data_IF_037697195090
#
_entry.id   IF_037697195090
#
_cell.length_a   1.000
_cell.length_b   1.000
_cell.length_c   1.000
_cell.angle_alpha   90.00
_cell.angle_beta   90.00
_cell.angle_gamma   90.00
#
_symmetry.space_group_name_H-M   'P 1'
#
loop_
_entity.id
_entity.type
_entity.pdbx_description
1 polymer ?
#
# COMPACT_ATOMS: atom_id res chain seq x y z
N UNK A 1 -29.43 -26.56 -65.42
CA UNK A 1 -30.28 -26.36 -63.96
C UNK A 1 -28.61 -26.09 -63.51
N UNK A 2 -28.26 -24.92 -63.19
CA UNK A 2 -26.93 -24.52 -62.23
C UNK A 2 -27.72 -24.35 -60.89
N UNK A 3 -26.89 -25.03 -60.11
CA UNK A 3 -27.27 -24.54 -58.67
C UNK A 3 -26.78 -23.17 -57.73
N UNK A 4 -27.49 -22.76 -57.46
CA UNK A 4 -27.53 -21.40 -56.61
C UNK A 4 -26.48 -22.10 -55.05
N UNK A 5 -25.25 -21.53 -55.38
CA UNK A 5 -24.61 -21.91 -53.89
C UNK A 5 -24.18 -20.59 -53.43
N UNK A 6 -25.53 -20.79 -52.06
CA UNK A 6 -25.50 -19.91 -50.91
C UNK A 6 -24.47 -19.59 -50.15
N UNK A 7 -23.77 -18.94 -49.43
CA UNK A 7 -22.13 -18.92 -48.61
C UNK A 7 -23.45 -19.05 -47.29
N UNK A 8 -23.18 -19.98 -46.34
CA UNK A 8 -23.58 -20.37 -44.82
C UNK A 8 -23.33 -18.94 -44.32
N UNK A 9 -24.64 -18.62 -43.13
CA UNK A 9 -24.63 -17.24 -42.41
C UNK A 9 -23.20 -17.36 -41.57
N UNK A 10 -22.78 -16.24 -41.38
CA UNK A 10 -21.52 -15.85 -40.88
C UNK A 10 -22.18 -15.87 -39.55
N UNK A 11 -22.16 -16.80 -38.38
CA UNK A 11 -22.39 -17.19 -37.10
C UNK A 11 -21.64 -15.90 -36.15
N UNK A 12 -22.60 -14.41 -35.96
CA UNK A 12 -21.85 -13.39 -35.07
C UNK A 12 -20.81 -14.21 -34.25
N UNK A 13 -19.56 -13.55 -33.77
CA UNK A 13 -19.09 -13.76 -32.43
C UNK A 13 -19.56 -12.98 -31.42
N UNK A 14 -19.80 -13.72 -30.30
CA UNK A 14 -20.00 -12.93 -29.30
C UNK A 14 -19.90 -12.02 -29.04
N UNK A 15 -20.50 -10.51 -28.98
CA UNK A 15 -20.56 -9.31 -28.68
C UNK A 15 -20.15 -9.73 -26.78
N UNK A 16 -19.18 -9.51 -26.77
CA UNK A 16 -17.90 -9.12 -25.60
C UNK A 16 -18.62 -7.60 -25.07
N UNK A 17 -19.51 -7.48 -24.44
CA UNK A 17 -20.34 -6.23 -23.96
C UNK A 17 -19.05 -5.83 -22.83
N UNK A 18 -18.19 -4.88 -23.18
CA UNK A 18 -17.26 -3.97 -22.81
C UNK A 18 -18.15 -3.91 -21.20
N UNK A 19 -17.44 -3.49 -20.01
CA UNK A 19 -18.05 -3.32 -19.02
C UNK A 19 -17.72 -1.54 -18.68
N UNK A 20 -18.47 -1.23 -17.66
CA UNK A 20 -17.86 0.36 -16.86
C UNK A 20 -16.39 -0.41 -16.46
N UNK A 21 -15.53 1.25 -16.26
CA UNK A 21 -14.38 0.89 -15.39
C UNK A 21 -14.74 1.63 -14.52
N UNK A 22 -14.50 1.55 -12.92
CA UNK A 22 -15.19 2.21 -11.61
C UNK A 22 -14.33 2.29 -11.08
N UNK A 23 -13.53 3.42 -10.56
CA UNK A 23 -12.70 4.02 -9.49
C UNK A 23 -13.28 4.79 -8.61
N UNK A 24 -13.11 4.15 -6.83
CA UNK A 24 -13.55 5.32 -5.95
C UNK A 24 -13.01 5.22 -4.90
N UNK A 25 -12.37 6.52 -4.00
CA UNK A 25 -11.45 6.77 -3.70
C UNK A 25 -12.56 7.80 -2.93
N UNK A 26 -12.46 7.34 -0.88
CA UNK A 26 -12.53 7.82 0.17
C UNK A 26 -11.43 8.63 0.55
N UNK A 27 -11.78 10.03 0.89
CA UNK A 27 -10.61 11.30 1.73
C UNK A 27 -11.31 11.18 3.06
N UNK A 28 -10.50 10.55 4.41
CA UNK A 28 -11.06 10.43 5.44
C UNK A 28 -11.67 11.83 5.94
N UNK A 29 -10.46 12.38 5.77
CA UNK A 29 -10.43 14.23 5.87
C UNK A 29 -11.46 14.88 5.80
N UNK A 30 -11.61 14.63 4.67
CA UNK A 30 -12.98 15.42 3.85
C UNK A 30 -14.34 14.72 4.39
N UNK A 31 -14.32 13.48 4.56
CA UNK A 31 -15.82 12.45 4.54
C UNK A 31 -16.14 12.45 2.93
N UNK A 32 -15.59 12.30 2.13
CA UNK A 32 -16.05 12.50 0.79
C UNK A 32 -15.64 10.65 -0.03
N UNK A 33 -16.75 10.53 -0.78
CA UNK A 33 -16.06 9.36 -1.58
C UNK A 33 -16.58 10.08 -2.98
N UNK A 34 -15.06 10.17 -3.77
CA UNK A 34 -15.05 10.62 -5.21
C UNK A 34 -15.58 9.37 -5.68
N UNK A 35 -15.87 9.52 -6.78
CA UNK A 35 -16.46 7.77 -8.18
C UNK A 35 -16.28 8.44 -9.46
N UNK A 36 -15.15 7.83 -9.95
CA UNK A 36 -14.77 8.21 -11.47
C UNK A 36 -15.26 6.83 -12.20
N UNK A 37 -16.12 7.07 -13.22
CA UNK A 37 -16.76 6.15 -14.34
C UNK A 37 -16.42 6.12 -15.56
N UNK A 38 -15.27 5.33 -16.10
CA UNK A 38 -15.43 5.45 -17.43
C UNK A 38 -16.15 4.22 -18.37
N UNK A 39 -17.41 4.71 -19.13
CA UNK A 39 -17.99 3.96 -19.99
C UNK A 39 -17.40 3.50 -21.45
N UNK A 40 -17.67 2.27 -21.69
CA UNK A 40 -16.98 1.56 -23.01
C UNK A 40 -17.72 2.33 -24.23
N UNK A 41 -18.91 2.96 -23.90
CA UNK A 41 -19.77 4.04 -25.16
C UNK A 41 -20.04 5.14 -24.63
N UNK A 42 -21.18 6.19 -25.57
CA UNK A 42 -21.25 7.36 -24.81
C UNK A 42 -22.30 6.82 -23.81
N UNK A 43 -22.60 7.63 -23.22
CA UNK A 43 -23.90 7.26 -22.17
C UNK A 43 -25.40 7.42 -22.85
N UNK A 44 -26.19 7.01 -22.18
CA UNK A 44 -27.40 7.21 -23.32
C UNK A 44 -28.59 7.07 -22.18
N UNK A 45 -30.22 7.41 -22.35
CA UNK A 45 -31.08 7.56 -21.35
C UNK A 45 -31.21 6.26 -20.41
N UNK A 46 -30.19 5.35 -20.95
CA UNK A 46 -30.36 4.08 -20.40
C UNK A 46 -29.56 4.02 -19.08
N UNK A 47 -28.34 4.54 -19.27
CA UNK A 47 -27.47 4.56 -18.13
C UNK A 47 -27.61 5.24 -17.29
N UNK A 48 -27.98 4.07 -15.69
CA UNK A 48 -28.01 4.71 -14.92
C UNK A 48 -27.08 4.11 -13.93
N UNK A 49 -26.40 5.16 -12.64
CA UNK A 49 -25.74 4.82 -11.07
C UNK A 49 -26.42 4.93 -10.23
N UNK A 50 -26.61 4.24 -9.63
CA UNK A 50 -27.23 4.05 -8.21
C UNK A 50 -26.71 3.79 -6.75
N UNK A 51 -26.43 4.02 -5.85
CA UNK A 51 -26.05 3.41 -4.55
C UNK A 51 -26.78 2.63 -3.80
N UNK A 52 -26.48 1.34 -3.66
CA UNK A 52 -27.44 0.00 -2.83
C UNK A 52 -27.93 1.13 -1.60
N UNK A 53 -29.03 0.25 -1.08
CA UNK A 53 -28.91 0.97 0.07
C UNK A 53 -28.64 0.57 1.29
N UNK A 54 -27.45 -0.47 1.41
CA UNK A 54 -26.57 -0.28 2.46
C UNK A 54 -25.43 0.50 2.51
N UNK A 55 -25.46 1.43 1.63
CA UNK A 55 -24.68 2.63 1.23
C UNK A 55 -22.92 2.10 0.82
N UNK A 56 -23.19 1.16 0.39
CA UNK A 56 -21.75 -0.15 0.22
C UNK A 56 -21.31 0.07 -0.62
N UNK A 57 -22.15 -0.49 -2.30
CA UNK A 57 -22.20 -1.05 -3.39
C UNK A 57 -22.89 0.65 -4.11
N UNK A 58 -21.79 0.53 -5.10
CA UNK A 58 -22.44 1.22 -6.58
C UNK A 58 -22.80 0.31 -7.57
N UNK A 59 -23.90 0.90 -8.44
CA UNK A 59 -24.27 -0.42 -9.16
C UNK A 59 -24.51 0.93 -10.27
N UNK A 60 -23.68 0.57 -11.56
CA UNK A 60 -23.80 1.06 -13.05
C UNK A 60 -24.61 -0.05 -14.24
N UNK A 61 -25.49 0.75 -14.22
CA UNK A 61 -26.46 0.22 -15.54
C UNK A 61 -26.43 0.96 -16.60
N UNK A 62 -25.54 -0.23 -17.79
CA UNK A 62 -25.41 0.51 -19.19
C UNK A 62 -24.99 -0.37 -20.15
N UNK A 63 -25.65 -0.12 -21.08
CA UNK A 63 -25.67 -0.80 -22.56
C UNK A 63 -26.40 -2.48 -22.32
N UNK A 64 -27.56 -2.46 -21.26
CA UNK A 64 -28.01 -3.61 -20.50
C UNK A 64 -27.74 -4.54 -19.72
N UNK A 65 -25.98 -3.80 -19.38
CA UNK A 65 -25.03 -4.83 -18.73
C UNK A 65 -24.73 -3.55 -17.40
N UNK A 66 -25.01 -4.78 -15.87
CA UNK A 66 -25.24 -4.04 -14.38
C UNK A 66 -23.57 -3.99 -14.32
N UNK A 67 -22.30 -2.81 -13.62
CA UNK A 67 -21.60 -3.14 -12.91
C UNK A 67 -21.52 -2.89 -11.53
N UNK A 68 -20.96 -3.56 -10.86
CA UNK A 68 -21.16 -3.93 -9.10
C UNK A 68 -19.78 -3.03 -8.95
N UNK A 69 -19.54 -2.12 -7.98
CA UNK A 69 -18.15 -1.91 -6.92
C UNK A 69 -18.63 -1.74 -5.55
N UNK A 70 -17.96 -2.51 -5.25
CA UNK A 70 -17.95 -2.08 -3.24
C UNK A 70 -17.28 -0.73 -2.98
N UNK A 71 -17.99 0.06 -2.43
CA UNK A 71 -17.43 1.47 -2.37
C UNK A 71 -16.56 1.38 -1.33
N UNK A 72 -15.23 1.83 -1.29
CA UNK A 72 -14.32 2.48 -0.20
C UNK A 72 -14.69 2.76 1.71
N UNK A 73 -15.99 2.97 1.78
CA UNK A 73 -16.43 3.55 3.21
C UNK A 73 -18.18 3.45 2.78
N UNK A 74 -18.86 3.67 3.55
CA UNK A 74 -20.21 3.56 3.39
C UNK A 74 -20.93 4.65 3.27
N UNK A 75 -21.33 4.92 2.25
CA UNK A 75 -21.68 6.60 1.63
C UNK A 75 -23.08 6.59 2.34
N UNK A 76 -23.45 7.72 2.62
CA UNK A 76 -24.60 8.24 3.70
C UNK A 76 -25.60 8.51 2.61
N UNK A 77 -26.56 8.16 2.48
CA UNK A 77 -28.16 7.94 1.59
C UNK A 77 -28.88 9.21 2.36
N UNK A 78 -28.74 10.51 2.16
CA UNK A 78 -29.50 11.78 3.42
C UNK A 78 -30.20 11.65 1.60
N UNK A 79 -31.54 11.78 1.49
CA UNK A 79 -32.24 11.87 0.73
C UNK A 79 -32.53 14.08 0.26
N UNK A 80 -31.11 14.18 -0.16
CA UNK A 80 -30.97 15.57 -0.57
C UNK A 80 -30.46 16.37 -1.45
N UNK A 81 -30.73 15.93 -2.87
CA UNK A 81 -30.07 16.23 -4.18
C UNK A 81 -28.36 16.88 -3.80
N UNK A 82 -27.48 16.34 -4.40
CA UNK A 82 -26.83 17.12 -4.59
C UNK A 82 -26.61 18.12 -6.05
N UNK A 83 -25.79 19.34 -5.97
CA UNK A 83 -26.22 19.79 -7.52
C UNK A 83 -25.39 19.47 -8.20
N UNK A 84 -25.66 19.14 -9.73
CA UNK A 84 -24.86 18.74 -10.58
C UNK A 84 -25.58 17.74 -11.47
N UNK A 85 -26.40 18.08 -12.14
CA UNK A 85 -27.24 17.22 -13.10
C UNK A 85 -26.64 16.50 -14.03
N UNK A 86 -26.59 14.97 -13.68
CA UNK A 86 -27.58 14.17 -15.10
C UNK A 86 -28.73 13.51 -14.53
N UNK A 87 -30.11 13.92 -15.37
CA UNK A 87 -31.22 13.06 -14.70
C UNK A 87 -31.44 12.07 -16.06
N UNK A 88 -32.18 11.13 -16.07
CA UNK A 88 -33.24 10.65 -15.56
C UNK A 88 -33.44 9.64 -15.01
N UNK A 89 -34.19 9.61 -13.60
CA UNK A 89 -34.92 8.78 -13.03
C UNK A 89 -34.97 7.88 -12.03
N UNK A 90 -34.90 8.60 -10.60
CA UNK A 90 -34.67 8.29 -9.32
C UNK A 90 -35.87 7.72 -9.31
N UNK A 91 -36.24 6.27 -9.44
CA UNK A 91 -37.57 5.84 -8.98
C UNK A 91 -37.43 5.04 -7.45
N UNK A 92 -37.42 5.33 -6.43
CA UNK A 92 -37.97 4.72 -5.42
C UNK A 92 -38.74 3.82 -5.45
N UNK A 93 -38.72 2.43 -5.32
CA UNK A 93 -39.92 1.45 -5.24
C UNK A 93 -39.86 1.37 -3.70
N UNK A 94 -40.64 1.63 -3.00
CA UNK A 94 -41.86 1.94 -2.04
C UNK A 94 -41.66 0.10 -2.19
N UNK A 95 -40.82 -0.57 -0.78
CA UNK A 95 -41.70 -1.23 -0.05
C UNK A 95 -40.67 -2.11 1.18
N UNK A 96 -41.01 -0.72 2.55
CA UNK A 96 -40.48 -1.28 3.96
C UNK A 96 -41.76 -1.74 4.42
N UNK A 97 -41.50 -2.92 4.56
CA UNK A 97 -42.17 -3.67 5.95
C UNK A 97 -41.10 -2.97 7.16
N UNK A 98 -41.05 -2.23 8.56
CA UNK A 98 -40.55 -1.69 9.11
C UNK A 98 -39.36 -2.49 10.15
N UNK A 99 -38.07 -2.28 10.15
CA UNK A 99 -37.98 -2.38 11.70
C UNK A 99 -37.04 -1.31 12.45
N UNK A 100 -37.50 -1.74 13.89
CA UNK A 100 -37.29 -0.61 14.82
C UNK A 100 -35.95 -0.50 15.52
N UNK A 101 -35.70 0.81 15.47
CA UNK A 101 -33.74 1.08 16.80
C UNK A 101 -34.43 0.98 17.99
N UNK A 102 -33.13 0.18 18.68
CA UNK A 102 -33.04 0.48 20.13
C UNK A 102 -31.70 0.64 20.54
N UNK A 103 -31.61 1.43 21.41
CA UNK A 103 -30.37 2.46 21.86
C UNK A 103 -29.06 2.03 22.02
N UNK A 104 -28.00 3.15 22.14
CA UNK A 104 -26.82 3.12 22.31
C UNK A 104 -26.65 2.67 24.44
N UNK A 105 -25.57 2.13 24.76
CA UNK A 105 -24.96 2.05 25.99
C UNK A 105 -23.90 1.77 26.55
N UNK A 106 -23.01 2.91 27.14
CA UNK A 106 -21.48 3.20 27.56
C UNK A 106 -21.71 1.50 28.51
N UNK A 107 -20.18 1.49 28.17
CA UNK A 107 -19.42 0.62 28.96
C UNK A 107 -17.99 0.86 29.33
N UNK A 108 -17.51 2.14 30.21
CA UNK A 108 -16.54 2.41 30.36
C UNK A 108 -15.82 1.45 31.86
N UNK A 109 -14.91 0.43 31.27
CA UNK A 109 -14.44 -0.07 32.47
C UNK A 109 -12.68 0.68 32.77
N UNK A 110 -12.62 1.11 33.58
CA UNK A 110 -11.15 1.53 34.05
C UNK A 110 -10.27 0.54 34.56
N UNK A 111 -8.85 0.30 34.31
CA UNK A 111 -7.77 -0.04 34.82
C UNK A 111 -6.65 0.62 34.49
N UNK A 112 -6.49 1.10 35.61
CA UNK A 112 -5.35 1.82 36.19
C UNK A 112 -4.03 0.96 36.57
N UNK A 113 -3.54 0.40 35.47
CA UNK A 113 -2.01 0.57 35.76
C UNK A 113 -0.91 1.38 35.68
N UNK A 114 -0.94 2.19 36.60
CA UNK A 114 0.11 3.00 36.35
C UNK A 114 2.05 2.27 36.13
N UNK A 115 1.98 2.61 35.05
CA UNK A 115 3.61 2.29 35.20
C UNK A 115 4.45 3.20 36.07
N UNK A 116 5.53 2.41 37.03
CA UNK A 116 6.00 3.48 37.70
C UNK A 116 7.24 4.60 37.11
N UNK A 117 7.87 5.23 37.60
CA UNK A 117 8.79 6.38 36.96
C UNK A 117 9.67 5.86 36.60
N UNK A 118 10.25 4.42 37.02
CA UNK A 118 11.66 3.82 37.34
C UNK A 118 11.16 3.19 35.83
N UNK A 119 10.04 2.75 35.70
CA UNK A 119 10.13 1.36 34.02
C UNK A 119 9.74 2.81 32.85
N UNK A 120 9.30 4.15 33.51
CA UNK A 120 9.63 4.69 32.46
C UNK A 120 10.71 5.97 31.78
N UNK A 121 11.55 5.97 32.83
CA UNK A 121 13.10 6.26 32.68
C UNK A 121 13.47 5.21 32.12
N UNK A 122 14.05 3.68 31.85
CA UNK A 122 14.76 3.19 31.76
C UNK A 122 14.21 2.68 29.96
N UNK A 123 12.69 2.99 29.39
CA UNK A 123 12.45 3.24 27.94
C UNK A 123 12.93 4.40 27.33
N UNK A 124 13.19 5.36 28.06
CA UNK A 124 13.34 7.06 27.13
C UNK A 124 14.77 6.87 27.03
N UNK A 125 15.70 6.66 25.64
CA UNK A 125 16.50 6.35 25.15
C UNK A 125 16.59 8.18 25.07
N UNK A 126 17.59 8.62 25.76
CA UNK A 126 17.84 10.36 25.37
C UNK A 126 18.26 10.39 23.78
N UNK A 127 18.45 11.77 23.25
CA UNK A 127 18.95 12.09 21.62
C UNK A 127 20.20 11.74 21.40
N UNK A 128 21.19 10.88 22.58
CA UNK A 128 22.64 10.76 22.28
C UNK A 128 22.77 9.46 22.67
N UNK A 129 21.92 8.65 22.86
CA UNK A 129 22.09 7.21 23.10
C UNK A 129 21.89 6.34 21.86
N UNK A 130 22.80 6.03 21.47
CA UNK A 130 22.96 4.54 20.09
C UNK A 130 22.22 3.74 20.72
N UNK A 131 21.09 3.24 20.36
CA UNK A 131 20.47 2.03 19.94
C UNK A 131 21.80 0.53 19.46
N UNK A 132 21.99 -0.10 20.71
CA UNK A 132 23.12 -1.02 19.85
C UNK A 132 22.21 -2.35 20.00
N UNK A 133 22.84 -3.57 19.45
CA UNK A 133 22.20 -4.84 19.11
C UNK A 133 22.47 -5.44 20.90
N UNK A 134 21.40 -6.15 21.01
CA UNK A 134 21.40 -6.57 22.49
C UNK A 134 21.18 -8.32 22.39
N UNK A 135 22.10 -8.78 22.69
CA UNK A 135 21.64 -10.52 22.83
C UNK A 135 20.26 -11.26 23.48
N UNK A 136 19.59 -11.80 22.40
CA UNK A 136 18.26 -11.70 23.47
C UNK A 136 17.06 -10.53 22.88
N UNK A 137 17.61 -9.52 22.02
CA UNK A 137 16.79 -8.39 22.12
C UNK A 137 16.76 -8.35 20.27
N UNK A 138 15.48 -8.04 20.14
CA UNK A 138 15.25 -7.96 19.11
C UNK A 138 14.43 -6.30 18.88
N UNK A 139 15.65 -5.18 18.64
CA UNK A 139 14.95 -3.53 18.23
C UNK A 139 14.37 -3.31 16.96
N UNK A 140 12.92 -2.75 17.37
CA UNK A 140 11.85 -2.88 15.79
C UNK A 140 12.05 -1.50 15.38
N UNK A 141 12.84 -1.33 14.29
CA UNK A 141 12.15 -0.02 13.26
C UNK A 141 11.26 -0.20 12.44
N UNK A 142 10.83 0.69 11.70
CA UNK A 142 9.59 1.15 10.75
C UNK A 142 10.36 0.04 9.57
N UNK A 143 11.02 -0.59 8.88
CA UNK A 143 11.71 -0.93 8.37
C UNK A 143 12.48 -2.51 8.44
N UNK A 144 12.60 -2.45 9.81
CA UNK A 144 13.75 -3.51 10.20
C UNK A 144 13.53 -4.12 11.51
N UNK A 145 13.86 -5.17 11.77
CA UNK A 145 14.53 -5.58 13.20
C UNK A 145 15.95 -5.78 13.64
N UNK A 146 16.38 -5.03 14.63
CA UNK A 146 17.43 -5.34 14.66
C UNK A 146 17.91 -5.90 15.87
N UNK A 147 18.69 -7.28 15.17
CA UNK A 147 19.43 -8.28 16.65
C UNK A 147 20.85 -8.80 16.65
N UNK A 148 21.20 -9.39 17.86
CA UNK A 148 22.72 -9.45 17.83
C UNK A 148 23.00 -10.23 16.67
N UNK A 149 24.19 -10.38 16.25
CA UNK A 149 24.96 -11.36 15.25
C UNK A 149 24.26 -12.14 15.59
N UNK A 150 25.07 -12.80 17.03
CA UNK A 150 24.93 -14.39 17.76
C UNK A 150 23.36 -14.60 17.68
N UNK A 151 22.67 -13.98 17.68
CA UNK A 151 21.26 -14.94 17.65
C UNK A 151 20.71 -15.03 16.12
N UNK A 152 21.36 -14.58 15.47
CA UNK A 152 21.17 -14.83 13.61
C UNK A 152 22.06 -16.04 13.16
N UNK A 153 22.61 -16.97 14.18
CA UNK A 153 23.52 -18.02 13.51
C UNK A 153 22.77 -18.85 12.77
N UNK A 154 21.68 -18.97 11.89
CA UNK A 154 21.16 -19.74 11.59
C UNK A 154 20.68 -18.87 9.37
N UNK A 155 21.66 -17.89 9.45
CA UNK A 155 21.71 -16.75 8.54
C UNK A 155 23.22 -17.07 7.66
N UNK A 156 23.13 -17.01 6.74
CA UNK A 156 24.41 -16.67 5.97
C UNK A 156 24.81 -15.28 5.77
N UNK A 157 26.10 -15.02 6.21
CA UNK A 157 26.50 -13.48 6.38
C UNK A 157 27.80 -13.91 5.89
N UNK A 158 27.87 -13.70 4.97
CA UNK A 158 29.16 -13.31 4.31
C UNK A 158 30.78 -12.63 4.73
N UNK A 159 31.57 -13.19 5.62
CA UNK A 159 32.69 -12.48 6.24
C UNK A 159 33.69 -12.26 5.71
N UNK A 160 34.14 -11.31 5.71
CA UNK A 160 35.54 -10.48 5.23
C UNK A 160 36.59 -11.37 5.47
N UNK A 161 37.03 -12.27 5.01
CA UNK A 161 38.21 -12.95 5.02
C UNK A 161 39.86 -11.94 4.94
N UNK A 162 40.43 -10.99 5.94
CA UNK A 162 41.52 -10.40 5.63
C UNK A 162 42.79 -11.45 5.14
N UNK A 163 42.95 -12.47 5.19
CA UNK A 163 43.47 -13.86 4.82
C UNK A 163 43.58 -13.61 3.79
N UNK A 164 42.82 -13.90 2.93
CA UNK A 164 42.61 -14.34 1.48
C UNK A 164 42.48 -13.12 0.38
N UNK A 165 42.85 -12.65 -0.13
CA UNK A 165 43.34 -11.76 -1.18
C UNK A 165 42.75 -12.20 -2.55
N UNK A 166 41.03 -12.68 -2.27
CA UNK A 166 40.25 -13.26 -3.46
C UNK A 166 39.05 -12.00 -3.56
N UNK A 167 39.37 -11.28 -3.77
CA UNK A 167 38.03 -10.22 -4.23
C UNK A 167 37.06 -10.72 -5.74
N UNK A 168 35.85 -10.51 -5.72
CA UNK A 168 35.08 -10.27 -6.55
C UNK A 168 34.85 -8.41 -6.30
N UNK A 169 35.16 -7.70 -6.76
CA UNK A 169 34.80 -6.33 -7.20
C UNK A 169 36.01 -5.64 -5.91
N UNK A 170 36.64 -4.83 -6.03
CA UNK A 170 37.71 -3.90 -5.41
C UNK A 170 36.89 -2.35 -5.46
N UNK A 171 36.10 -1.94 -4.42
CA UNK A 171 36.06 -0.49 -4.68
C UNK A 171 36.21 0.26 -2.86
N UNK A 172 36.71 1.05 -3.10
CA UNK A 172 37.08 2.13 -1.87
C UNK A 172 35.67 3.02 -1.27
N UNK A 173 34.55 2.53 -1.72
CA UNK A 173 33.69 2.85 -0.65
C UNK A 173 33.03 2.57 0.06
N UNK A 174 32.73 2.87 1.60
CA UNK A 174 32.83 2.17 3.06
C UNK A 174 31.17 1.46 3.41
N UNK A 175 30.73 0.66 1.98
CA UNK A 175 29.47 0.18 1.93
C UNK A 175 28.90 -0.81 1.25
N UNK A 176 29.89 -1.58 0.46
CA UNK A 176 29.54 -3.40 0.76
C UNK A 176 29.47 -4.15 1.93
N UNK A 177 28.22 -3.22 2.56
CA UNK A 177 27.70 -4.12 3.74
C UNK A 177 27.35 -5.56 2.65
N UNK A 178 27.82 -6.75 3.94
CA UNK A 178 28.28 -8.09 3.52
C UNK A 178 26.43 -8.24 3.65
N UNK A 179 25.58 -8.34 2.64
CA UNK A 179 24.08 -8.93 3.42
C UNK A 179 23.95 -10.05 3.46
N UNK A 180 22.39 -10.37 4.71
CA UNK A 180 22.36 -11.24 5.42
C UNK A 180 21.60 -12.03 4.31
N UNK A 181 21.46 -13.88 3.98
CA UNK A 181 20.76 -14.01 3.50
C UNK A 181 20.26 -15.48 4.12
N UNK A 182 19.29 -16.12 3.58
CA UNK A 182 18.46 -17.74 4.06
C UNK A 182 19.83 -18.36 3.02
N UNK A 183 20.74 -19.59 4.03
CA UNK A 183 21.61 -20.66 3.36
C UNK A 183 21.17 -21.58 2.58
N UNK A 184 19.33 -21.65 2.87
CA UNK A 184 18.62 -22.40 1.42
C UNK A 184 18.37 -21.77 -0.02
N UNK A 185 17.37 -20.84 0.47
CA UNK A 185 16.93 -20.31 -0.67
C UNK A 185 17.64 -18.87 -1.44
N UNK A 186 18.49 -18.81 -0.67
CA UNK A 186 19.36 -17.27 -0.82
C UNK A 186 19.02 -15.91 -1.07
N UNK A 187 17.82 -15.64 -0.66
CA UNK A 187 17.39 -14.69 -0.35
C UNK A 187 17.60 -13.95 0.29
N UNK A 188 18.17 -12.81 0.13
CA UNK A 188 18.38 -11.50 1.12
C UNK A 188 17.53 -11.40 2.50
N UNK A 189 17.77 -11.33 3.32
CA UNK A 189 16.88 -11.28 4.80
C UNK A 189 17.55 -10.07 5.44
N UNK A 190 18.47 -9.22 5.21
CA UNK A 190 18.76 -8.09 5.80
C UNK A 190 19.92 -7.63 5.76
N UNK A 191 20.95 -6.80 6.46
CA UNK A 191 22.16 -6.28 6.22
C UNK A 191 22.73 -6.32 7.48
N UNK A 192 23.88 -6.72 7.78
CA UNK A 192 25.00 -5.64 8.95
C UNK A 192 24.82 -4.46 9.06
N UNK A 193 24.11 -3.57 9.99
CA UNK A 193 24.57 -2.39 10.81
C UNK A 193 25.79 -2.18 11.71
N UNK A 194 27.11 -2.13 11.40
CA UNK A 194 28.31 -1.59 11.75
C UNK A 194 28.24 -0.62 12.72
N UNK A 195 27.37 0.03 12.53
CA UNK A 195 26.90 1.52 13.84
C UNK A 195 26.21 1.01 15.15
N UNK A 196 25.34 -0.24 14.51
CA UNK A 196 24.61 -0.54 15.96
C UNK A 196 24.90 -2.08 16.18
N UNK A 197 26.39 -2.14 15.92
CA UNK A 197 27.03 -3.90 15.94
C UNK A 197 25.99 -4.75 16.13
N UNK A 198 25.50 -5.05 14.96
CA UNK A 198 23.80 -6.08 14.82
C UNK A 198 23.75 -5.90 13.67
N UNK A 199 22.49 -6.96 13.46
CA UNK A 199 21.87 -7.27 11.61
C UNK A 199 20.44 -6.74 11.69
N UNK A 200 20.39 -5.58 11.21
CA UNK A 200 19.40 -5.37 10.37
C UNK A 200 18.74 -6.32 9.76
N UNK A 201 17.09 -6.87 9.79
CA UNK A 201 16.70 -8.11 9.03
C UNK A 201 15.17 -6.80 8.86
N UNK A 202 15.14 -7.36 7.72
CA UNK A 202 13.55 -6.85 6.79
C UNK A 202 12.53 -7.53 6.98
N UNK A 203 11.71 -6.40 7.91
CA UNK A 203 10.48 -6.92 8.36
C UNK A 203 9.52 -7.73 7.47
N UNK A 204 9.34 -7.26 6.44
CA UNK A 204 8.73 -8.26 5.16
C UNK A 204 9.04 -9.62 5.22
N UNK A 205 10.29 -9.77 5.04
CA UNK A 205 11.02 -10.69 4.74
C UNK A 205 10.75 -11.97 5.82
N UNK A 206 10.23 -11.69 7.24
CA UNK A 206 10.52 -12.37 7.99
C UNK A 206 9.02 -13.00 8.64
N UNK A 207 8.87 -14.25 8.90
CA UNK A 207 7.79 -14.85 9.74
C UNK A 207 8.00 -14.37 11.16
N UNK A 208 7.25 -14.13 12.04
CA UNK A 208 7.11 -14.33 13.59
C UNK A 208 6.43 -15.48 14.05
N UNK A 209 7.14 -16.40 14.56
CA UNK A 209 6.52 -17.44 15.18
C UNK A 209 6.38 -17.65 16.38
N UNK A 210 5.30 -17.23 17.21
CA UNK A 210 5.14 -17.33 18.80
C UNK A 210 5.56 -18.83 19.16
N UNK A 211 6.43 -18.70 20.08
CA UNK A 211 6.63 -20.24 20.81
C UNK A 211 5.35 -20.41 21.25
N UNK A 212 4.50 -21.56 21.21
CA UNK A 212 3.36 -22.01 21.98
C UNK A 212 3.89 -22.20 22.88
N UNK A 213 2.90 -21.17 23.84
CA UNK A 213 3.30 -21.83 25.58
C UNK A 213 1.41 -20.76 25.72
N UNK A 214 0.92 -21.88 25.97
CA UNK A 214 -0.53 -21.50 27.00
C UNK A 214 -1.70 -20.80 26.04
N UNK A 215 -1.67 -20.15 25.11
CA UNK A 215 -2.88 -20.37 24.49
C UNK A 215 -2.83 -20.74 22.72
N UNK A 216 -4.20 -21.28 22.63
CA UNK A 216 -4.67 -22.41 21.57
C UNK A 216 -4.71 -21.48 20.27
N UNK A 217 -4.22 -20.29 20.08
CA UNK A 217 -4.85 -19.21 19.34
C UNK A 217 -3.17 -18.61 18.45
N UNK A 218 -2.27 -19.51 17.99
CA UNK A 218 -1.19 -18.68 17.63
C UNK A 218 -1.84 -18.36 15.88
N UNK A 219 -2.19 -16.98 16.03
CA UNK A 219 -2.43 -16.16 14.80
C UNK A 219 -0.98 -16.12 14.22
N UNK A 220 -0.84 -16.90 13.14
CA UNK A 220 -0.01 -16.65 11.86
C UNK A 220 -0.57 -15.30 11.21
N UNK A 221 -0.07 -14.42 11.68
CA UNK A 221 -0.28 -13.00 11.33
C UNK A 221 0.99 -13.02 9.91
N UNK A 222 0.25 -12.61 8.67
CA UNK A 222 1.12 -12.68 7.42
C UNK A 222 2.08 -11.58 8.45
N UNK A 223 3.54 -11.41 7.85
CA UNK A 223 4.26 -10.51 7.73
C UNK A 223 3.63 -9.38 7.09
N UNK A 224 4.44 -8.16 7.40
CA UNK A 224 3.56 -6.88 7.08
C UNK A 224 4.67 -6.74 5.17
N UNK A 225 3.70 -6.19 4.68
CA UNK A 225 4.67 -6.04 3.05
C UNK A 225 5.50 -4.89 3.07
N UNK A 226 6.21 -4.77 2.17
CA UNK A 226 7.23 -4.08 1.88
C UNK A 226 6.43 -2.49 1.19
N UNK A 227 5.34 -2.53 0.91
CA UNK A 227 4.55 -1.12 0.83
C UNK A 227 4.29 -0.95 1.81
N UNK A 228 3.36 -2.00 2.97
CA UNK A 228 3.04 -1.47 4.66
C UNK A 228 4.31 -0.71 5.57
N UNK A 229 5.51 -1.36 5.37
CA UNK A 229 6.63 -0.80 6.03
C UNK A 229 6.89 0.10 5.38
N UNK A 230 7.20 0.45 3.97
CA UNK A 230 7.35 1.69 3.60
C UNK A 230 6.68 2.78 3.70
N UNK A 231 5.17 2.80 3.59
CA UNK A 231 4.36 4.25 3.98
C UNK A 231 3.95 4.42 5.35
N UNK A 232 4.32 3.45 6.52
CA UNK A 232 4.81 3.52 7.56
C UNK A 232 6.04 4.27 7.67
N UNK A 233 7.34 4.33 6.81
CA UNK A 233 8.26 4.69 6.95
C UNK A 233 7.96 6.40 6.69
N UNK A 234 7.51 6.30 5.54
CA UNK A 234 7.21 7.84 4.73
C UNK A 234 6.10 8.67 5.72
N UNK A 235 5.42 8.12 6.45
CA UNK A 235 4.36 8.68 7.24
C UNK A 235 5.26 9.33 8.49
N UNK A 236 6.50 8.79 9.03
CA UNK A 236 6.98 8.96 10.24
C UNK A 236 7.66 9.88 9.74
N UNK A 237 8.48 9.95 8.19
CA UNK A 237 9.23 10.79 7.70
C UNK A 237 8.78 12.35 7.64
N UNK A 238 7.90 12.40 7.31
CA UNK A 238 7.18 12.99 6.99
C UNK A 238 6.29 14.16 7.98
N UNK A 239 6.36 13.58 9.10
CA UNK A 239 5.97 13.94 10.59
C UNK A 239 7.07 14.34 10.97
N UNK A 240 7.84 13.68 11.20
CA UNK A 240 9.74 14.40 11.45
C UNK A 240 10.11 15.63 10.83
N UNK A 241 9.75 15.67 9.80
CA UNK A 241 10.40 16.78 8.71
C UNK A 241 10.02 17.80 8.63
N UNK A 242 8.37 17.14 8.51
CA UNK A 242 7.34 18.56 7.84
C UNK A 242 7.54 18.57 6.23
N UNK A 243 8.34 17.33 5.39
CA UNK A 243 8.05 17.49 4.39
C UNK A 243 7.60 16.50 3.65
N UNK A 244 7.01 16.91 2.47
CA UNK A 244 6.05 15.82 1.77
C UNK A 244 6.62 14.63 0.63
N UNK A 245 7.79 15.76 0.44
CA UNK A 245 8.87 14.78 -0.44
C UNK A 245 10.23 14.71 0.23
N UNK A 246 10.13 13.33 -0.31
CA UNK A 246 11.13 11.77 0.40
C UNK A 246 11.69 11.21 -0.72
N UNK A 247 13.13 11.09 -0.52
CA UNK A 247 13.91 10.13 -1.52
C UNK A 247 14.35 8.53 -0.88
N UNK A 248 13.87 8.01 -1.56
CA UNK A 248 14.06 6.18 -1.34
C UNK A 248 15.70 6.08 -2.16
N UNK A 249 16.14 6.34 -1.23
CA UNK A 249 18.35 6.50 -1.65
C UNK A 249 19.06 5.40 -1.53
N UNK A 250 19.28 4.56 -2.49
CA UNK A 250 20.35 3.25 -2.50
C UNK A 250 21.94 3.99 -3.12
N UNK A 251 22.38 2.95 -3.33
CA UNK A 251 23.96 3.36 -3.81
C UNK A 251 23.87 3.67 -5.08
N UNK A 252 23.35 2.61 -6.05
CA UNK A 252 22.78 3.01 -7.02
C UNK A 252 21.56 3.47 -7.34
N UNK A 253 20.74 3.44 -7.14
CA UNK A 253 19.12 3.31 -7.16
C UNK A 253 18.67 4.62 -6.42
N UNK A 254 17.39 5.15 -6.92
CA UNK A 254 16.93 6.25 -6.53
C UNK A 254 15.37 6.54 -6.62
N UNK A 255 14.49 6.71 -5.97
CA UNK A 255 12.88 6.91 -6.24
C UNK A 255 12.55 8.24 -5.16
N UNK A 256 12.26 9.45 -5.38
CA UNK A 256 12.05 10.34 -5.18
C UNK A 256 10.60 10.56 -5.30
N UNK A 257 9.51 10.56 -4.24
CA UNK A 257 8.11 10.46 -3.98
C UNK A 257 7.78 11.81 -3.20
N UNK A 258 6.67 12.28 -3.58
CA UNK A 258 5.86 13.73 -3.20
C UNK A 258 4.10 12.77 -2.56
N UNK A 259 4.20 12.95 -1.16
CA UNK A 259 3.31 12.59 -0.66
C UNK A 259 1.87 13.78 -1.02
N UNK A 260 1.36 12.96 -2.04
CA UNK A 260 -0.14 13.99 -1.99
C UNK A 260 -0.91 13.99 -0.86
N UNK A 261 -1.38 12.70 -0.38
CA UNK A 261 -2.19 12.11 0.80
C UNK A 261 -2.15 11.22 1.41
N UNK A 262 -1.68 11.02 2.39
CA UNK A 262 -0.92 9.80 3.27
C UNK A 262 -2.02 9.31 3.72
N UNK A 263 -3.58 9.55 3.70
CA UNK A 263 -5.02 8.57 4.54
C UNK A 263 -5.86 8.76 3.35
N UNK A 264 -5.69 7.74 2.06
CA UNK A 264 -6.43 7.15 1.35
C UNK A 264 -7.32 5.79 1.36
N UNK A 265 -8.82 5.78 0.99
CA UNK A 265 -9.26 4.52 1.22
C UNK A 265 -9.78 4.16 -0.54
N UNK A 266 -9.17 3.01 -1.27
CA UNK A 266 -9.86 3.20 -2.56
C UNK A 266 -10.74 1.49 -2.64
N UNK A 267 -11.37 1.74 -4.08
CA UNK A 267 -11.72 0.95 -4.65
C UNK A 267 -11.94 0.55 -5.83
N UNK A 268 -11.58 -0.18 -6.95
CA UNK A 268 -11.40 -0.48 -8.20
C UNK A 268 -11.37 -2.10 -8.64
N UNK A 269 -11.76 -2.17 -9.69
CA UNK A 269 -12.29 -3.70 -9.70
C UNK A 269 -11.34 -4.69 -9.31
N UNK A 270 -10.06 -4.66 -8.98
CA UNK A 270 -9.26 -5.34 -8.79
C UNK A 270 -9.03 -5.43 -7.26
N UNK A 271 -9.36 -4.71 -6.83
CA UNK A 271 -9.30 -4.35 -4.87
C UNK A 271 -10.40 -3.31 -4.48
N UNK A 272 -11.00 -3.97 -2.92
CA UNK A 272 -11.90 -3.53 -2.48
C UNK A 272 -11.30 -3.08 -1.50
N UNK A 273 -11.93 -1.67 -1.07
CA UNK A 273 -12.06 -0.84 0.36
C UNK A 273 -10.58 -0.82 0.89
N UNK A 274 -9.45 -0.86 0.16
CA UNK A 274 -8.01 -0.88 0.56
C UNK A 274 -7.70 0.43 0.89
N UNK A 275 -6.46 0.56 2.15
CA UNK A 275 -5.87 1.75 2.61
C UNK A 275 -5.02 1.88 1.48
N UNK A 276 -4.20 3.31 1.54
CA UNK A 276 -3.49 3.40 -0.09
C UNK A 276 -2.91 5.00 0.56
N UNK A 277 -2.05 5.35 0.31
CA UNK A 277 -1.41 6.49 0.58
C UNK A 277 -1.31 6.70 -1.09
N UNK A 278 -1.77 8.40 -1.38
CA UNK A 278 -1.44 8.96 -2.59
C UNK A 278 -0.34 9.30 -3.10
N UNK A 279 0.52 9.59 -4.03
CA UNK A 279 1.78 10.26 -3.75
C UNK A 279 2.25 10.38 -5.30
N UNK A 280 2.87 11.01 -5.55
CA UNK A 280 3.60 11.26 -7.01
C UNK A 280 5.33 10.41 -6.99
N UNK A 281 5.79 9.83 -8.07
CA UNK A 281 6.85 9.56 -7.94
C UNK A 281 8.04 9.57 -9.12
N UNK A 282 8.86 9.61 -9.09
CA UNK A 282 10.21 9.62 -10.29
C UNK A 282 11.77 9.13 -9.81
N UNK A 283 11.80 8.11 -10.92
CA UNK A 283 12.90 7.29 -10.44
C UNK A 283 14.53 8.22 -10.69
N UNK A 284 14.70 9.32 -9.84
CA UNK A 284 15.53 10.18 -9.82
C UNK A 284 16.40 10.73 -8.61
N UNK A 285 17.33 11.23 -8.09
CA UNK A 285 17.40 11.82 -6.73
C UNK A 285 17.03 13.15 -6.57
N UNK A 286 17.16 13.71 -5.43
CA UNK A 286 16.86 14.81 -5.27
C UNK A 286 17.19 15.53 -3.88
N UNK A 287 17.90 16.66 -3.70
CA UNK A 287 18.13 17.48 -2.88
C UNK A 287 16.96 17.45 -1.64
N UNK A 288 16.66 16.56 -0.91
CA UNK A 288 15.73 16.30 -0.20
C UNK A 288 15.67 15.31 1.33
N UNK A 289 15.03 15.69 2.33
CA UNK A 289 15.06 14.34 2.97
C UNK A 289 15.17 12.48 2.68
N UNK A 290 15.72 11.64 2.99
CA UNK A 290 16.22 10.32 2.35
C UNK A 290 15.90 9.39 3.41
N UNK A 291 15.67 8.43 2.82
CA UNK A 291 15.54 6.74 3.85
C UNK A 291 16.33 6.43 3.05
N UNK A 292 17.52 5.86 3.39
CA UNK A 292 18.52 4.61 3.15
C UNK A 292 18.43 3.26 2.97
N UNK A 293 18.25 3.15 1.67
CA UNK A 293 17.71 1.50 1.68
C UNK A 293 18.48 0.72 0.61
N UNK A 294 18.50 -0.35 0.34
CA UNK A 294 19.15 -1.24 -0.57
C UNK A 294 18.75 -1.15 -1.85
N UNK A 295 19.64 -1.03 -2.94
CA UNK A 295 19.11 -0.93 -4.43
C UNK A 295 18.18 -1.71 -4.81
N UNK A 296 18.00 -2.90 -3.92
CA UNK A 296 16.86 -3.59 -4.38
C UNK A 296 15.98 -3.62 -3.95
N UNK A 297 15.61 -3.13 -2.74
CA UNK A 297 14.37 -2.73 -2.05
C UNK A 297 14.16 -1.32 -2.69
N UNK A 298 14.62 -0.37 -3.27
CA UNK A 298 14.23 1.29 -3.95
C UNK A 298 13.62 0.19 -5.07
N UNK A 299 14.41 -0.59 -5.83
CA UNK A 299 13.77 -1.34 -6.88
C UNK A 299 12.59 -1.97 -6.70
N UNK A 300 12.59 -2.57 -5.74
CA UNK A 300 10.79 -3.87 -5.43
C UNK A 300 10.09 -2.35 -4.88
N UNK A 301 10.36 -1.24 -4.68
CA UNK A 301 9.47 -0.14 -4.20
C UNK A 301 9.21 0.71 -5.35
N UNK A 302 10.35 0.82 -6.01
CA UNK A 302 9.69 1.37 -7.28
C UNK A 302 8.38 0.76 -8.77
N UNK A 303 8.63 -1.02 -8.41
CA UNK A 303 7.92 -1.85 -8.86
C UNK A 303 6.48 -1.78 -8.29
N UNK A 304 6.18 -1.53 -7.05
CA UNK A 304 5.21 -1.52 -6.05
C UNK A 304 4.34 -0.29 -6.70
N UNK A 305 5.31 0.85 -7.04
CA UNK A 305 4.93 2.50 -7.29
C UNK A 305 3.92 2.02 -8.57
N UNK A 306 4.86 1.59 -9.59
CA UNK A 306 4.30 0.84 -10.78
C UNK A 306 3.07 0.48 -11.00
N UNK A 307 2.78 -0.81 -10.18
CA UNK A 307 1.83 -1.45 -9.66
C UNK A 307 0.62 -0.70 -9.12
N UNK A 308 1.28 0.11 -8.62
CA UNK A 308 -0.22 0.76 -7.50
C UNK A 308 -0.50 2.29 -8.57
N UNK A 309 0.03 2.47 -9.94
CA UNK A 309 -0.24 3.37 -10.73
C UNK A 309 -1.32 2.75 -11.69
N UNK A 310 -1.13 1.36 -12.30
CA UNK A 310 -2.36 0.45 -12.61
C UNK A 310 -3.65 0.46 -11.75
N UNK A 311 -4.03 0.67 -10.82
CA UNK A 311 -5.40 1.01 -9.97
C UNK A 311 -5.98 2.19 -9.97
N UNK A 312 -5.30 3.37 -10.63
CA UNK A 312 -5.88 4.57 -10.68
C UNK A 312 -6.63 4.49 -12.03
N UNK A 313 -7.55 5.47 -12.26
CA UNK A 313 -8.72 5.57 -13.69
C UNK A 313 -8.25 6.27 -14.66
N UNK A 314 -8.18 6.02 -15.83
CA UNK A 314 -7.20 6.02 -17.21
C UNK A 314 -7.19 7.72 -17.48
N UNK A 315 -7.87 8.55 -16.76
CA UNK A 315 -7.21 10.06 -16.74
C UNK A 315 -6.42 10.53 -15.48
N UNK A 316 -6.01 9.60 -14.41
CA UNK A 316 -4.99 9.87 -13.70
C UNK A 316 -3.59 9.17 -13.78
N UNK A 317 -4.30 8.13 -14.71
CA UNK A 317 -3.07 7.04 -14.96
C UNK A 317 -2.33 7.62 -16.12
N UNK A 318 -2.22 8.64 -16.86
CA UNK A 318 -1.80 8.77 -17.92
C UNK A 318 -1.69 10.22 -17.78
N UNK A 319 -1.93 10.90 -16.63
CA UNK A 319 -1.12 11.85 -16.27
C UNK A 319 -0.12 12.10 -15.59
N UNK A 320 0.71 13.14 -16.62
CA UNK A 320 2.38 13.29 -16.16
C UNK A 320 2.74 14.53 -16.34
N UNK A 321 3.64 14.80 -14.77
CA UNK A 321 3.49 16.69 -14.10
C UNK A 321 5.17 16.44 -14.68
N UNK A 322 5.55 17.74 -15.29
CA UNK A 322 6.50 18.38 -15.33
C UNK A 322 7.46 17.73 -16.61
N UNK A 323 6.83 17.68 -17.53
CA UNK A 323 7.83 16.82 -18.83
C UNK A 323 9.21 17.12 -19.26
N UNK A 324 9.51 18.35 -18.49
CA UNK A 324 11.29 18.88 -18.78
C UNK A 324 12.09 18.16 -17.43
N UNK A 325 11.94 17.86 -16.65
CA UNK A 325 12.49 17.35 -15.40
C UNK A 325 12.37 15.77 -15.31
N UNK A 326 11.40 15.76 -15.31
CA UNK A 326 11.16 13.82 -15.66
C UNK A 326 9.60 13.88 -15.45
N UNK A 327 8.95 12.84 -16.10
CA UNK A 327 7.26 12.54 -15.22
C UNK A 327 7.17 11.95 -14.57
N UNK A 328 6.54 12.77 -13.34
CA UNK A 328 6.13 12.57 -11.88
C UNK A 328 4.73 11.51 -12.28
N UNK A 329 4.87 10.46 -12.03
CA UNK A 329 3.73 9.34 -12.12
C UNK A 329 2.81 9.67 -10.87
N UNK A 330 1.58 9.66 -10.89
CA UNK A 330 0.65 9.62 -9.85
C UNK A 330 0.69 8.27 -9.65
N UNK A 331 0.97 7.30 -8.10
CA UNK A 331 0.71 5.75 -7.75
C UNK A 331 -0.37 5.87 -6.15
N UNK A 332 -0.41 5.06 -6.31
CA UNK A 332 -1.10 4.19 -5.21
C UNK A 332 -0.48 3.20 -4.11
N UNK A 333 0.49 3.98 -2.90
CA UNK A 333 0.80 2.89 -2.09
C UNK A 333 -0.09 1.76 -0.80
N UNK A 334 -0.07 0.87 -1.35
CA UNK A 334 -1.16 0.51 -0.11
C UNK A 334 -0.30 0.18 1.08
N UNK A 335 -1.34 0.66 2.48
CA UNK A 335 -1.06 0.15 3.53
C UNK A 335 -1.69 -0.76 4.58
#
# INVERSE_FOLDING_TARGET
>A
MAADFQPPASAAAPVVVAQPNIYAEFLPRLGRISVVIHLPTQSTHKTKVLVARDGLHLLVDHDGATTKLRLPAKARIAGEHLPGEIRPGLITEDTIKAFKDLPRADAAADAQHKASEDDLASRAYGSNSIIAAQNGVGFVDLMTILFSQIDCKCLMIPRYDAAHESIVSQDFSGFRALDAHCPKCKTQLGRPDNRKNGLSLFKWKLNLVGQAGVDNDSYLLAPPSLSQCLAAALIATQARSGSAKVVLQGEEEAVTVWILNPHVRFSCFSKQGVYAMKLLFQPKTTDEEEILLPDQVVLEARGILEQGNAYLPLDEKERQFNPVEGPWTVSLLER
#
